data_IF_263403831725
#
_entry.id   IF_263403831725
#
_cell.length_a   1.000
_cell.length_b   1.000
_cell.length_c   1.000
_cell.angle_alpha   90.00
_cell.angle_beta   90.00
_cell.angle_gamma   90.00
#
_symmetry.space_group_name_H-M   'P 1'
#
loop_
_entity.id
_entity.type
_entity.pdbx_description
1 polymer ?
#
# COMPACT_ATOMS: atom_id res chain seq x y z
N UNK A 1 3.23 -17.52 4.35
CA UNK A 1 3.32 -15.98 4.15
C UNK A 1 3.76 -15.36 3.23
N UNK A 2 2.77 -14.81 2.14
CA UNK A 2 4.09 -14.52 0.98
C UNK A 2 2.63 -12.51 0.77
N UNK A 3 3.29 -12.16 -0.29
CA UNK A 3 2.39 -11.27 -0.34
C UNK A 3 1.84 -11.43 -1.74
N UNK A 4 0.43 -10.87 -1.93
CA UNK A 4 -0.68 -11.19 -2.86
C UNK A 4 -1.27 -9.80 -3.43
N UNK A 5 -1.31 -10.25 -4.72
CA UNK A 5 -2.49 -8.93 -4.95
C UNK A 5 -4.07 -8.56 -3.87
N UNK A 6 -4.30 -6.91 -3.78
CA UNK A 6 -5.54 -7.15 -3.31
C UNK A 6 -6.35 -6.80 -3.59
N UNK A 7 -7.45 -7.57 -3.02
CA UNK A 7 -8.83 -7.27 -3.36
C UNK A 7 -9.80 -6.20 -2.33
N UNK A 8 -11.20 -6.22 -3.05
CA UNK A 8 -12.20 -5.49 -2.07
C UNK A 8 -12.23 -6.23 -0.80
N UNK A 9 -12.11 -7.06 -0.81
CA UNK A 9 -12.51 -7.92 0.37
C UNK A 9 -11.41 -7.80 1.52
N UNK A 10 -10.33 -7.46 1.36
CA UNK A 10 -9.15 -7.17 1.88
C UNK A 10 -8.94 -5.92 2.77
N UNK A 11 -10.08 -4.48 1.97
CA UNK A 11 -9.89 -3.32 2.42
C UNK A 11 -10.05 -2.59 4.18
N UNK A 12 -11.40 -3.88 4.67
CA UNK A 12 -11.77 -3.44 5.61
C UNK A 12 -10.69 -3.99 6.70
N UNK A 13 -9.34 -5.27 6.32
CA UNK A 13 -8.36 -5.86 7.09
C UNK A 13 -7.71 -4.34 6.86
N UNK A 14 -6.81 -3.86 6.03
CA UNK A 14 -6.01 -3.28 5.78
C UNK A 14 -5.87 -1.95 6.64
N UNK A 15 -7.17 -1.27 6.76
CA UNK A 15 -7.94 -0.17 7.42
C UNK A 15 -7.44 -0.98 8.89
N UNK A 16 -8.45 -1.69 9.68
CA UNK A 16 -7.98 -2.09 10.79
C UNK A 16 -6.47 -2.58 11.32
N UNK A 17 -5.60 -2.90 10.43
CA UNK A 17 -4.21 -2.85 10.43
C UNK A 17 -3.57 -1.77 10.97
N UNK A 18 -3.87 -0.95 9.51
CA UNK A 18 -3.16 0.85 9.49
C UNK A 18 -3.90 1.29 10.83
N UNK A 19 -4.73 1.00 11.40
CA UNK A 19 -5.45 1.49 12.72
C UNK A 19 -4.42 1.07 13.93
N UNK A 20 -4.07 -0.19 14.13
CA UNK A 20 -3.30 -0.52 14.96
C UNK A 20 -1.81 -0.39 15.01
N UNK A 21 -1.31 0.11 13.83
CA UNK A 21 0.19 0.25 13.69
C UNK A 21 0.37 1.78 13.29
N UNK A 22 -0.48 2.47 12.84
CA UNK A 22 -0.28 3.92 12.84
C UNK A 22 -0.86 4.72 13.86
N UNK A 23 -0.59 4.58 15.23
CA UNK A 23 -1.57 5.39 16.10
C UNK A 23 -1.25 7.11 16.30
N UNK A 24 -0.26 7.87 15.46
CA UNK A 24 0.21 9.11 15.70
C UNK A 24 -0.05 9.76 14.66
N UNK A 25 -0.44 9.10 13.47
CA UNK A 25 -0.81 9.23 12.02
C UNK A 25 -1.75 8.43 11.04
N UNK A 26 -3.00 8.36 11.98
CA UNK A 26 -4.25 7.49 11.19
C UNK A 26 -4.67 7.83 9.86
N UNK A 27 -4.66 7.30 8.60
CA UNK A 27 -5.33 7.77 7.41
C UNK A 27 -6.62 7.31 7.49
N UNK A 28 -7.38 7.90 6.99
CA UNK A 28 -9.38 7.42 6.86
C UNK A 28 -9.13 6.10 5.34
N UNK A 29 -9.29 5.05 5.93
CA UNK A 29 -10.04 3.46 4.92
C UNK A 29 -10.40 4.82 3.55
N UNK A 30 -11.45 5.42 3.26
CA UNK A 30 -11.48 5.80 1.99
C UNK A 30 -9.85 6.07 1.15
N UNK A 31 -8.96 6.45 1.66
CA UNK A 31 -7.71 7.11 1.13
C UNK A 31 -7.02 5.46 0.72
N UNK A 32 -7.03 4.24 1.37
CA UNK A 32 -6.98 2.98 0.95
C UNK A 32 -7.16 2.72 -0.32
N UNK A 33 -9.19 2.80 0.16
CA UNK A 33 -10.04 2.70 -1.28
C UNK A 33 -9.52 3.35 -2.57
N UNK A 34 -9.28 4.16 -2.47
CA UNK A 34 -9.12 5.23 -3.25
C UNK A 34 -7.47 5.24 -4.34
N UNK A 35 -6.37 4.65 -3.49
CA UNK A 35 -5.60 3.93 -4.28
C UNK A 35 -5.80 2.74 -4.82
N UNK A 36 -6.48 1.36 -4.42
CA UNK A 36 -6.89 0.72 -4.53
C UNK A 36 -7.89 0.87 -6.00
N UNK A 37 -8.69 1.78 -5.89
CA UNK A 37 -9.41 1.89 -7.44
C UNK A 37 -8.33 3.01 -8.61
N UNK A 38 -8.12 3.60 -8.23
CA UNK A 38 -7.09 4.21 -8.56
C UNK A 38 -6.05 3.37 -9.79
N UNK A 39 -5.32 2.51 -8.97
CA UNK A 39 -4.06 1.76 -9.14
C UNK A 39 -3.49 0.23 -8.45
N UNK A 40 -4.76 -0.44 -8.70
CA UNK A 40 -4.69 -1.46 -8.02
C UNK A 40 -3.69 -2.67 -8.49
N UNK A 41 -2.60 -2.51 -9.23
CA UNK A 41 -0.87 -3.51 -9.62
C UNK A 41 -0.36 -2.63 -8.43
N UNK A 42 -0.49 -1.59 -7.80
CA UNK A 42 0.37 -0.90 -6.94
C UNK A 42 0.27 -1.69 -5.44
N UNK A 43 -1.52 -2.33 -5.18
CA UNK A 43 -1.81 -2.62 -3.33
C UNK A 43 -1.46 -3.81 -3.56
N UNK A 44 -1.22 -4.23 -2.36
CA UNK A 44 -0.57 -5.56 -2.11
C UNK A 44 -0.96 -6.24 -0.76
N UNK A 45 -1.81 -7.14 -0.37
CA UNK A 45 -1.62 -7.88 1.17
C UNK A 45 -0.88 -8.74 1.63
N UNK A 46 0.24 -9.10 3.05
CA UNK A 46 0.70 -9.97 2.99
C UNK A 46 -0.05 -11.29 3.66
N UNK A 47 -0.54 -12.14 2.97
CA UNK A 47 -1.36 -13.45 3.35
C UNK A 47 -0.44 -14.03 4.48
N UNK A 48 -1.21 -14.04 5.50
CA UNK A 48 -0.67 -15.26 6.81
C UNK A 48 -1.60 -16.53 6.86
N UNK A 49 -2.04 -16.90 5.93
CA UNK A 49 -3.25 -17.80 5.82
C UNK A 49 -4.68 -17.85 7.02
N UNK A 50 -5.70 -18.85 6.81
CA UNK A 50 -7.02 -18.19 7.43
C UNK A 50 -8.03 -17.21 7.05
N UNK A 51 -7.77 -16.80 6.25
CA UNK A 51 -8.30 -15.20 5.89
C UNK A 51 -7.64 -14.08 6.42
N UNK A 52 -6.83 -14.09 7.53
CA UNK A 52 -5.95 -13.23 7.79
C UNK A 52 -4.99 -12.44 6.51
N UNK A 53 -4.79 -11.22 7.29
CA UNK A 53 -3.21 -10.46 6.47
C UNK A 53 -2.56 -10.21 7.68
N UNK A 54 -1.10 -10.27 7.34
CA UNK A 54 0.16 -9.97 8.53
C UNK A 54 0.81 -8.26 8.01
N UNK A 55 -0.42 -8.00 6.78
CA UNK A 55 0.70 -6.39 6.16
C UNK A 55 -0.02 -5.98 5.22
N UNK A 56 0.28 -4.74 4.75
CA UNK A 56 -0.36 -4.28 3.25
C UNK A 56 0.68 -3.34 3.06
N UNK A 57 0.86 -3.16 1.18
CA UNK A 57 1.43 -2.39 0.65
C UNK A 57 0.74 -1.23 -0.16
N UNK A 58 0.48 -0.37 -0.01
CA UNK A 58 0.39 0.79 -1.22
C UNK A 58 0.65 1.72 -1.90
N UNK A 59 0.83 1.44 -3.16
CA UNK A 59 1.69 2.22 -4.07
C UNK A 59 1.27 2.60 -5.12
N UNK A 60 1.90 3.55 -6.12
CA UNK A 60 1.32 4.16 -7.10
C UNK A 60 1.98 5.44 -7.60
N UNK A 61 1.88 5.61 -8.89
CA UNK A 61 2.56 6.87 -10.19
C UNK A 61 2.44 7.61 -8.85
N UNK A 62 3.10 8.94 -9.08
CA UNK A 62 3.22 9.87 -8.51
C UNK A 62 3.90 10.98 -8.78
N UNK A 63 4.08 12.37 -8.26
CA UNK A 63 4.66 13.51 -8.65
C UNK A 63 5.70 13.79 -7.89
N UNK A 64 6.61 14.13 -8.49
CA UNK A 64 7.88 14.48 -7.83
C UNK A 64 7.50 15.40 -6.93
N UNK A 65 8.51 15.88 -5.62
CA UNK A 65 8.30 16.81 -4.75
C UNK A 65 6.51 17.29 -4.44
N UNK A 66 5.64 16.62 -4.99
CA UNK A 66 4.53 16.78 -4.90
C UNK A 66 3.87 14.93 -3.98
N UNK A 67 4.03 15.15 -3.03
CA UNK A 67 3.42 13.77 -2.25
C UNK A 67 1.78 14.10 -2.45
N UNK A 68 0.75 13.13 -1.87
CA UNK A 68 -0.65 13.19 -1.43
C UNK A 68 -0.55 13.76 -0.14
N UNK A 69 -1.49 14.66 0.17
CA UNK A 69 -2.04 14.88 1.43
C UNK A 69 -2.03 14.20 2.40
N UNK A 70 -1.38 14.01 3.64
CA UNK A 70 -2.07 12.73 4.12
C UNK A 70 -3.79 12.90 4.80
N UNK A 71 -4.02 11.63 4.83
CA UNK A 71 -5.91 11.44 5.38
C UNK A 71 -6.34 12.07 3.79
N UNK A 72 -6.01 12.51 2.79
CA UNK A 72 -6.59 12.98 1.85
C UNK A 72 -6.95 12.06 0.68
N UNK A 73 -8.31 11.58 0.34
CA UNK A 73 -8.25 10.19 -0.71
C UNK A 73 -8.06 11.38 -2.31
N UNK A 74 -7.12 10.46 -3.03
CA UNK A 74 -6.48 10.90 -3.89
C UNK A 74 -8.22 10.63 -5.56
N UNK A 75 -8.06 11.82 -5.72
CA UNK A 75 -9.13 11.51 -6.49
C UNK A 75 -9.05 11.85 -8.26
N UNK A 76 -7.76 11.46 -8.47
CA UNK A 76 -6.94 11.24 -9.62
C UNK A 76 -5.63 10.52 -9.83
N UNK A 77 -5.16 10.05 -10.61
CA UNK A 77 -3.42 10.10 -10.31
C UNK A 77 -2.75 11.24 -10.86
N UNK A 78 -1.51 11.93 -10.12
CA UNK A 78 -1.01 13.21 -10.53
C UNK A 78 -0.79 13.56 -12.23
N UNK A 79 -0.78 14.76 -12.39
CA UNK A 79 -0.21 14.57 -13.74
C UNK A 79 1.41 15.55 -13.86
N UNK A 80 2.20 16.18 -13.94
CA UNK A 80 2.50 14.63 -14.51
C UNK A 80 3.30 13.54 -13.82
N UNK A 81 2.86 11.79 -14.22
CA UNK A 81 3.70 10.80 -13.60
C UNK A 81 5.11 11.28 -13.77
N UNK A 82 5.80 11.62 -12.89
CA UNK A 82 7.05 11.44 -13.05
C UNK A 82 7.98 10.87 -11.80
N UNK A 83 7.79 10.72 -10.63
CA UNK A 83 8.02 9.30 -9.83
C UNK A 83 6.54 7.90 -9.67
N UNK A 84 7.62 6.81 -8.96
CA UNK A 84 6.63 6.10 -8.25
C UNK A 84 6.61 6.39 -6.80
N UNK A 85 5.58 6.24 -6.34
CA UNK A 85 5.74 6.77 -5.13
C UNK A 85 5.28 5.50 -3.91
N UNK A 86 5.96 4.79 -3.07
CA UNK A 86 5.36 4.37 -2.28
C UNK A 86 4.53 4.70 -1.13
N UNK A 87 3.23 4.47 -0.87
CA UNK A 87 2.32 5.68 -0.14
C UNK A 87 2.57 5.38 0.94
N UNK A 88 2.14 3.93 1.32
CA UNK A 88 2.45 3.25 2.74
C UNK A 88 2.51 1.96 2.88
N UNK A 89 3.21 1.41 3.63
CA UNK A 89 3.96 0.39 4.16
C UNK A 89 3.55 0.07 5.46
N UNK A 90 3.08 -1.42 5.80
CA UNK A 90 2.42 -2.14 7.48
C UNK A 90 3.02 -3.16 7.16
N UNK A 91 3.69 -3.62 8.21
CA UNK A 91 4.05 -4.95 8.57
C UNK A 91 4.12 -5.60 10.20
N UNK A 92 2.33 -6.04 10.01
CA UNK A 92 2.72 -6.43 11.91
C UNK A 92 2.85 -7.03 12.36
N UNK A 93 2.45 -7.30 14.04
CA UNK A 93 3.36 -7.82 14.75
C UNK A 93 3.96 -9.73 14.26
N UNK A 94 2.84 -9.99 13.80
CA UNK A 94 2.95 -11.10 13.16
C UNK A 94 3.71 -11.67 12.12
N UNK A 95 4.60 -11.01 11.66
CA UNK A 95 4.86 -11.22 10.58
C UNK A 95 6.26 -10.25 10.27
N UNK A 96 6.91 -9.78 11.28
CA UNK A 96 8.25 -9.03 11.74
C UNK A 96 9.24 -9.91 12.21
N UNK A 97 10.57 -9.77 11.72
CA UNK A 97 11.74 -10.57 11.55
C UNK A 97 11.83 -11.70 10.46
N UNK A 98 10.64 -11.83 9.81
CA UNK A 98 10.91 -12.19 8.59
C UNK A 98 11.11 -11.91 7.16
N UNK A 99 11.17 -10.86 7.05
CA UNK A 99 12.00 -9.94 5.84
C UNK A 99 11.10 -9.36 4.72
N UNK A 100 9.69 -9.67 5.19
CA UNK A 100 8.35 -9.16 4.57
C UNK A 100 8.63 -7.68 3.87
N UNK A 101 9.49 -6.83 4.80
CA UNK A 101 8.97 -5.40 3.73
C UNK A 101 10.32 -5.11 3.18
N UNK A 102 11.60 -6.22 3.37
CA UNK A 102 12.24 -5.83 2.23
C UNK A 102 11.48 -6.37 0.99
N UNK A 103 10.91 -7.71 1.32
CA UNK A 103 9.74 -8.17 -0.33
C UNK A 103 8.83 -7.24 -0.75
N UNK A 104 8.43 -6.12 -0.11
CA UNK A 104 7.36 -5.72 -0.22
C UNK A 104 7.99 -4.41 -1.32
N UNK A 105 9.45 -4.06 -0.51
CA UNK A 105 10.15 -2.93 -1.33
C UNK A 105 10.66 -3.46 -2.86
N UNK A 106 11.15 -4.67 -3.10
CA UNK A 106 10.81 -5.40 -3.99
C UNK A 106 10.04 -5.10 -5.00
N UNK A 107 8.60 -5.94 -4.46
CA UNK A 107 7.49 -5.45 -5.15
C UNK A 107 7.36 -3.98 -6.06
N UNK A 108 7.44 -3.03 -5.46
CA UNK A 108 7.57 -1.75 -5.29
C UNK A 108 8.28 -1.24 -6.39
N UNK A 109 9.69 -1.40 -6.55
CA UNK A 109 10.97 -1.52 -7.46
C UNK A 109 10.56 -2.01 -8.89
N UNK A 110 9.64 -3.45 -8.57
CA UNK A 110 9.52 -4.29 -9.96
C UNK A 110 8.54 -3.74 -10.71
N UNK A 111 7.18 -3.38 -9.92
CA UNK A 111 6.28 -2.21 -10.59
C UNK A 111 6.37 -0.77 -11.05
N UNK A 112 7.61 -0.33 -10.44
CA UNK A 112 8.03 1.05 -10.76
C UNK A 112 8.41 0.87 -12.40
N UNK A 113 9.65 0.00 -12.05
CA UNK A 113 9.99 -0.38 -13.73
C UNK A 113 9.55 -0.96 -14.51
N UNK A 114 8.13 -1.90 -14.26
CA UNK A 114 7.21 -1.79 -15.30
C UNK A 114 6.71 -1.19 -15.70
N UNK A 115 6.45 0.64 -14.79
CA UNK A 115 5.51 1.50 -15.11
C UNK A 115 6.43 2.25 -15.80
N UNK A 116 8.20 2.09 -15.92
CA UNK A 116 8.52 3.16 -17.01
C UNK A 116 9.04 4.63 -15.57
N UNK A 117 9.82 4.05 -14.64
CA UNK A 117 9.62 5.01 -13.61
C UNK A 117 11.07 4.68 -13.13
#
# INVERSE_FOLDING_TARGET
>A
MDWRAMTDADLDRVTNLAEAVHLDYPENSSVFAACFRLYPAGCHVLDIGDGRIGGYLISHPGRLDTPPAIDVPLKRLPEPLDCYYLHDLAVGEAARGHGMANRAVEIVVEEARRGGF
#
